data_IF_514630949924
#
_entry.id   IF_514630949924
#
_cell.length_a   1.000
_cell.length_b   1.000
_cell.length_c   1.000
_cell.angle_alpha   90.00
_cell.angle_beta   90.00
_cell.angle_gamma   90.00
#
_symmetry.space_group_name_H-M   'P 1'
#
loop_
_entity.id
_entity.type
_entity.pdbx_description
1 polymer ?
#
# COMPACT_ATOMS: atom_id res chain seq x y z
N UNK A 1 20.52 -4.65 23.95
CA UNK A 1 20.97 -5.50 24.89
C UNK A 1 20.24 -6.71 23.57
N UNK A 2 21.73 -7.04 22.77
CA UNK A 2 21.51 -8.40 21.94
C UNK A 2 21.27 -9.73 22.51
N UNK A 3 20.54 -10.97 22.76
CA UNK A 3 20.67 -11.86 23.22
C UNK A 3 20.78 -12.98 22.00
N UNK A 4 21.56 -13.52 22.05
CA UNK A 4 21.42 -14.69 20.34
C UNK A 4 21.40 -15.39 21.04
N UNK A 5 19.75 -16.48 19.91
CA UNK A 5 19.91 -17.69 20.31
C UNK A 5 20.42 -18.76 20.31
N UNK A 6 20.62 -20.13 21.25
CA UNK A 6 21.69 -20.71 21.30
C UNK A 6 21.37 -21.62 20.15
N UNK A 7 22.92 -22.86 19.77
CA UNK A 7 22.98 -23.48 18.48
C UNK A 7 21.87 -24.44 18.54
N UNK A 8 21.46 -24.97 17.75
CA UNK A 8 20.55 -25.88 17.54
C UNK A 8 21.74 -27.51 18.00
N UNK A 9 20.96 -28.02 19.10
CA UNK A 9 21.63 -29.48 20.16
C UNK A 9 21.73 -30.61 19.13
N UNK A 10 22.86 -30.49 18.03
CA UNK A 10 23.23 -31.80 17.54
C UNK A 10 22.27 -33.12 18.13
N UNK A 11 21.33 -33.47 17.74
CA UNK A 11 20.23 -34.56 18.13
C UNK A 11 21.44 -35.81 17.32
N UNK A 12 22.09 -36.27 18.36
CA UNK A 12 23.12 -37.45 17.98
C UNK A 12 21.85 -38.45 17.44
N UNK A 13 22.14 -38.56 15.46
CA UNK A 13 21.52 -39.63 14.70
C UNK A 13 22.42 -40.79 15.63
N UNK A 14 21.43 -41.99 15.61
CA UNK A 14 21.64 -43.46 16.60
C UNK A 14 22.98 -43.71 15.28
N UNK A 15 24.53 -43.66 15.93
CA UNK A 15 25.32 -44.39 15.11
C UNK A 15 24.96 -45.84 14.62
N UNK A 16 24.93 -46.30 13.45
CA UNK A 16 24.57 -47.79 13.07
C UNK A 16 25.80 -48.68 13.11
N UNK A 17 25.21 -49.68 13.61
CA UNK A 17 26.26 -50.95 14.01
C UNK A 17 27.47 -50.31 13.24
N UNK A 18 29.05 -50.54 13.49
CA UNK A 18 30.07 -51.11 12.74
C UNK A 18 29.82 -52.37 11.48
N UNK A 19 29.11 -51.44 10.81
CA UNK A 19 29.03 -52.60 9.24
C UNK A 19 30.78 -52.75 9.07
N UNK A 20 30.81 -54.81 9.24
CA UNK A 20 31.94 -54.95 8.45
C UNK A 20 31.61 -54.89 6.90
N UNK A 21 32.65 -54.10 6.36
CA UNK A 21 32.79 -53.93 4.60
C UNK A 21 32.55 -55.54 4.17
N UNK A 22 31.70 -55.48 3.10
CA UNK A 22 31.65 -56.66 2.08
C UNK A 22 33.53 -57.10 2.12
N UNK A 23 33.68 -58.05 1.21
CA UNK A 23 34.61 -58.19 0.57
C UNK A 23 34.48 -57.63 -0.57
N UNK A 24 35.43 -57.31 -1.65
CA UNK A 24 35.76 -56.51 -2.89
C UNK A 24 35.13 -57.39 -3.83
N UNK A 25 35.05 -58.75 -3.83
CA UNK A 25 34.37 -59.34 -4.71
C UNK A 25 33.14 -59.36 -4.31
N UNK A 26 32.04 -59.72 -3.12
CA UNK A 26 30.97 -59.24 -2.85
C UNK A 26 30.39 -58.13 -3.31
N UNK A 27 30.84 -57.27 -3.24
CA UNK A 27 30.39 -55.92 -3.88
C UNK A 27 30.34 -55.54 -5.62
N UNK A 28 31.57 -56.51 -6.30
CA UNK A 28 31.47 -56.42 -7.70
C UNK A 28 30.09 -57.27 -8.08
N UNK A 29 30.03 -58.34 -7.13
CA UNK A 29 28.98 -59.29 -7.64
C UNK A 29 28.01 -58.86 -6.82
N UNK A 30 27.52 -57.79 -6.04
CA UNK A 30 26.49 -57.34 -5.92
C UNK A 30 25.79 -56.60 -7.24
N UNK A 31 24.34 -56.93 -7.64
CA UNK A 31 23.52 -55.91 -8.58
C UNK A 31 23.50 -54.91 -8.10
N UNK A 32 23.88 -53.79 -8.47
CA UNK A 32 23.31 -52.42 -8.22
C UNK A 32 21.54 -52.21 -8.36
N UNK A 33 21.35 -51.61 -7.00
CA UNK A 33 19.21 -51.76 -6.71
C UNK A 33 19.13 -50.56 -8.32
N UNK A 34 17.83 -50.71 -8.79
CA UNK A 34 17.61 -50.48 -9.82
C UNK A 34 17.33 -48.87 -9.70
N UNK A 35 17.60 -47.93 -10.32
CA UNK A 35 17.50 -46.41 -10.41
C UNK A 35 16.07 -46.11 -10.75
N UNK A 36 14.72 -45.69 -9.53
CA UNK A 36 13.48 -45.06 -10.22
C UNK A 36 13.68 -44.38 -10.65
N UNK A 37 14.20 -43.55 -12.17
CA UNK A 37 14.01 -42.28 -12.12
C UNK A 37 12.77 -41.20 -11.69
N UNK A 38 11.52 -41.81 -12.19
CA UNK A 38 10.56 -41.40 -11.92
C UNK A 38 9.97 -40.95 -10.31
N UNK A 39 10.45 -41.79 -9.24
CA UNK A 39 10.39 -41.44 -8.13
C UNK A 39 11.12 -40.63 -7.41
N UNK A 40 12.55 -40.81 -7.78
CA UNK A 40 13.91 -39.89 -7.51
C UNK A 40 13.83 -38.56 -8.02
N UNK A 41 13.44 -38.35 -9.89
CA UNK A 41 13.87 -37.50 -10.50
C UNK A 41 12.69 -36.77 -10.47
N UNK A 42 11.43 -37.28 -11.32
CA UNK A 42 10.12 -36.73 -12.22
C UNK A 42 9.18 -36.22 -11.46
N UNK A 43 8.79 -36.74 -10.24
CA UNK A 43 7.98 -36.63 -9.09
C UNK A 43 8.28 -35.48 -8.54
N UNK A 44 9.15 -35.16 -7.67
CA UNK A 44 9.80 -33.78 -7.56
C UNK A 44 10.23 -32.90 -8.41
N UNK A 45 10.12 -32.66 -9.62
CA UNK A 45 9.97 -31.47 -10.48
C UNK A 45 8.66 -31.49 -11.08
N UNK A 46 8.09 -32.12 -10.90
CA UNK A 46 6.49 -32.22 -11.26
C UNK A 46 5.68 -31.37 -10.15
N UNK A 47 6.24 -31.73 -8.86
CA UNK A 47 5.70 -31.11 -7.68
C UNK A 47 6.05 -29.62 -7.45
N UNK A 48 7.15 -29.26 -8.29
CA UNK A 48 7.65 -28.17 -7.60
C UNK A 48 7.39 -27.45 -9.19
N UNK A 49 6.67 -27.82 -10.24
CA UNK A 49 6.24 -26.81 -11.65
C UNK A 49 4.78 -26.68 -11.23
N UNK A 50 3.92 -27.60 -10.49
CA UNK A 50 2.45 -27.53 -9.78
C UNK A 50 2.57 -26.35 -8.41
N UNK A 51 3.50 -26.26 -7.55
CA UNK A 51 3.63 -25.10 -6.98
C UNK A 51 3.97 -23.81 -7.98
N UNK A 52 5.04 -23.83 -8.26
CA UNK A 52 5.29 -22.48 -9.26
C UNK A 52 3.92 -21.60 -10.11
N UNK A 53 3.29 -22.94 -10.68
CA UNK A 53 2.21 -22.36 -11.54
C UNK A 53 1.01 -21.83 -10.44
N UNK A 54 0.99 -22.11 -9.02
CA UNK A 54 -0.12 -21.80 -8.45
C UNK A 54 0.55 -20.28 -7.64
N UNK A 55 1.53 -20.41 -7.31
CA UNK A 55 2.23 -19.23 -6.57
C UNK A 55 2.29 -17.97 -7.64
N UNK A 56 2.49 -18.38 -9.13
CA UNK A 56 2.51 -17.54 -9.83
C UNK A 56 1.43 -16.91 -9.88
N UNK A 57 0.01 -18.13 -10.72
CA UNK A 57 -1.29 -17.53 -10.31
C UNK A 57 -1.85 -16.74 -9.13
N UNK A 58 -1.46 -17.05 -7.85
CA UNK A 58 -1.88 -16.39 -6.87
C UNK A 58 -0.79 -14.95 -6.51
N UNK A 59 0.32 -14.81 -6.91
CA UNK A 59 1.02 -13.12 -7.40
C UNK A 59 0.54 -12.86 -8.41
N UNK A 60 -0.41 -12.88 -9.56
CA UNK A 60 -1.09 -12.16 -10.50
C UNK A 60 -2.25 -11.82 -9.82
N UNK A 61 -2.75 -12.23 -8.56
CA UNK A 61 -3.97 -11.73 -8.77
C UNK A 61 -3.99 -11.03 -7.90
N UNK A 62 -2.36 -11.26 -6.73
CA UNK A 62 -2.66 -10.06 -5.98
C UNK A 62 -2.10 -8.86 -6.14
N UNK A 63 -1.08 -8.59 -7.62
CA UNK A 63 -0.75 -7.69 -8.42
C UNK A 63 -2.22 -6.85 -9.13
N UNK A 64 -3.28 -7.64 -9.58
CA UNK A 64 -4.38 -6.75 -10.31
C UNK A 64 -4.47 -6.30 -9.01
N UNK A 65 -5.11 -7.09 -7.97
CA UNK A 65 -5.72 -6.59 -7.02
C UNK A 65 -5.14 -5.19 -6.11
N UNK A 66 -4.00 -5.25 -5.85
CA UNK A 66 -3.16 -4.13 -5.76
C UNK A 66 -3.35 -2.82 -6.69
N UNK A 67 -3.39 -3.20 -7.95
CA UNK A 67 -3.69 -2.00 -8.71
C UNK A 67 -4.74 -1.72 -9.08
N UNK A 68 -5.81 -2.15 -8.62
CA UNK A 68 -6.93 -2.10 -8.82
C UNK A 68 -7.57 -1.08 -7.80
N UNK A 69 -7.08 -1.13 -6.54
CA UNK A 69 -7.13 -0.48 -5.23
C UNK A 69 -5.90 0.99 -5.54
N UNK A 70 -5.15 0.59 -5.89
CA UNK A 70 -4.31 1.82 -5.90
C UNK A 70 -4.89 2.82 -7.39
N UNK A 71 -5.31 2.34 -8.19
CA UNK A 71 -6.12 3.40 -8.92
C UNK A 71 -7.45 3.21 -8.78
N UNK A 72 -8.10 2.90 -7.82
CA UNK A 72 -9.43 3.70 -6.64
C UNK A 72 -8.97 4.46 -5.99
N UNK A 73 -8.04 4.39 -5.26
CA UNK A 73 -7.64 5.47 -4.65
C UNK A 73 -7.31 6.47 -5.09
N UNK A 74 -6.37 6.31 -6.16
CA UNK A 74 -5.44 7.57 -6.67
C UNK A 74 -6.81 8.65 -7.35
N UNK A 75 -7.70 7.69 -8.08
CA UNK A 75 -9.08 8.53 -8.86
C UNK A 75 -9.71 9.32 -8.05
N UNK A 76 -9.82 8.51 -6.92
CA UNK A 76 -10.74 9.23 -5.53
C UNK A 76 -10.12 10.46 -5.06
N UNK A 77 -8.94 10.51 -4.42
CA UNK A 77 -8.11 11.17 -4.15
C UNK A 77 -8.33 12.50 -4.71
N UNK A 78 -7.93 12.56 -6.04
CA UNK A 78 -7.68 13.73 -7.21
C UNK A 78 -9.02 14.75 -6.99
N UNK A 79 -10.52 13.58 -6.85
CA UNK A 79 -11.55 14.50 -7.13
C UNK A 79 -11.74 15.35 -5.07
N UNK A 80 -11.04 14.11 -4.12
CA UNK A 80 -11.66 14.82 -2.70
C UNK A 80 -10.70 15.89 -2.59
N UNK A 81 -9.35 16.08 -2.93
CA UNK A 81 -8.26 17.19 -3.13
C UNK A 81 -9.24 18.21 -3.94
N UNK A 82 -9.81 18.25 -5.26
CA UNK A 82 -10.27 19.34 -5.71
C UNK A 82 -11.48 19.98 -5.14
N UNK A 83 -12.27 19.21 -4.38
CA UNK A 83 -12.84 19.41 -3.77
C UNK A 83 -13.25 20.14 -2.61
N UNK A 84 -12.06 19.69 -1.75
CA UNK A 84 -11.74 20.97 -0.73
C UNK A 84 -11.05 21.64 -1.00
N UNK A 85 -10.01 22.07 -1.77
CA UNK A 85 -9.75 23.31 -2.59
C UNK A 85 -10.93 24.07 -2.68
N UNK A 86 -11.82 23.85 -3.40
CA UNK A 86 -13.66 24.62 -4.22
C UNK A 86 -13.50 24.83 -2.65
N UNK A 87 -13.97 23.94 -1.96
CA UNK A 87 -15.15 24.44 -0.56
C UNK A 87 -14.19 25.28 0.24
N UNK A 88 -12.75 25.19 0.30
CA UNK A 88 -12.25 26.73 0.85
C UNK A 88 -11.82 27.76 0.21
N UNK A 89 -11.89 27.44 -0.84
CA UNK A 89 -12.50 29.10 -1.57
C UNK A 89 -13.83 29.60 -2.12
N UNK A 90 -14.78 28.87 -1.58
CA UNK A 90 -16.29 29.46 -1.49
C UNK A 90 -16.06 30.04 -0.06
N UNK A 91 -16.09 29.61 0.80
CA UNK A 91 -15.83 29.40 1.94
C UNK A 91 -15.30 31.30 2.28
N UNK A 92 -13.96 31.42 1.16
CA UNK A 92 -13.04 32.85 1.43
C UNK A 92 -13.88 33.44 0.51
N UNK A 93 -14.58 33.46 -0.31
CA UNK A 93 -15.59 34.29 -1.09
C UNK A 93 -16.32 34.66 -0.39
N UNK A 94 -17.18 33.57 -0.09
CA UNK A 94 -18.56 34.26 1.30
C UNK A 94 -18.12 35.09 2.17
N UNK A 95 -16.66 35.15 2.78
CA UNK A 95 -15.83 36.20 3.64
C UNK A 95 -16.09 37.58 3.39
N UNK A 96 -15.29 37.15 1.83
CA UNK A 96 -15.10 38.80 1.42
C UNK A 96 -16.72 39.27 1.01
N UNK A 97 -17.65 38.60 0.50
CA UNK A 97 -19.36 39.66 -0.01
C UNK A 97 -19.37 40.03 1.59
N UNK A 98 -19.47 39.15 2.75
CA UNK A 98 -19.87 39.77 3.93
C UNK A 98 -19.29 40.66 3.96
N UNK A 99 -17.94 41.23 3.81
CA UNK A 99 -16.98 42.24 4.37
C UNK A 99 -17.66 43.58 3.31
N UNK A 100 -17.93 43.05 1.90
CA UNK A 100 -17.83 43.98 1.35
C UNK A 100 -19.36 44.80 1.58
N UNK A 101 -20.45 43.72 1.63
CA UNK A 101 -21.91 43.98 1.86
C UNK A 101 -21.80 45.29 3.36
N UNK A 102 -20.95 44.74 4.77
CA UNK A 102 -20.54 45.66 5.20
C UNK A 102 -20.12 47.08 5.13
N UNK A 103 -19.40 47.24 4.06
CA UNK A 103 -18.06 48.42 3.65
C UNK A 103 -19.46 48.96 3.02
N UNK A 104 -20.35 48.38 1.88
CA UNK A 104 -21.02 49.26 1.13
C UNK A 104 -22.32 50.00 2.17
N UNK A 105 -22.76 49.09 3.17
CA UNK A 105 -23.39 49.89 4.50
C UNK A 105 -22.76 50.65 5.19
N UNK A 106 -21.71 51.32 5.74
CA UNK A 106 -20.86 52.12 5.65
C UNK A 106 -20.65 53.33 4.89
N UNK A 107 -20.31 53.05 3.90
CA UNK A 107 -20.40 54.28 3.12
C UNK A 107 -22.17 54.79 2.32
N UNK A 108 -22.92 53.85 2.70
CA UNK A 108 -24.38 54.25 2.42
C UNK A 108 -24.35 55.56 3.99
N UNK A 109 -24.40 55.12 4.61
CA UNK A 109 -24.25 55.81 5.87
C UNK A 109 -23.48 56.98 5.96
N UNK A 110 -22.50 57.01 5.80
CA UNK A 110 -21.61 57.97 4.79
C UNK A 110 -21.96 59.09 4.04
N UNK A 111 -22.48 58.46 3.01
CA UNK A 111 -23.25 59.49 1.82
C UNK A 111 -24.40 60.13 3.04
N UNK A 112 -25.60 59.59 3.47
CA UNK A 112 -26.84 59.76 3.82
C UNK A 112 -26.28 61.15 4.62
N UNK A 113 -24.92 61.03 5.50
CA UNK A 113 -24.63 61.94 6.53
C UNK A 113 -24.36 63.04 5.75
N UNK A 114 -23.15 62.89 4.76
CA UNK A 114 -23.00 64.37 3.99
C UNK A 114 -24.53 64.56 3.25
N UNK A 115 -25.30 63.98 2.89
CA UNK A 115 -26.52 64.61 1.93
C UNK A 115 -27.52 65.65 3.07
N UNK A 116 -27.45 64.95 4.65
CA UNK A 116 -28.28 65.78 5.30
C UNK A 116 -27.18 67.55 5.96
N UNK A 117 -26.42 66.90 5.90
CA UNK A 117 -25.30 68.60 5.98
C UNK A 117 -25.57 69.50 4.83
N UNK A 118 -25.59 68.94 3.93
CA UNK A 118 -25.73 69.67 2.69
C UNK A 118 -26.67 70.38 2.52
N UNK A 119 -28.00 69.89 2.70
CA UNK A 119 -29.11 70.23 3.30
C UNK A 119 -29.44 71.13 4.00
N UNK A 120 -29.26 70.85 5.32
CA UNK A 120 -29.00 72.00 6.23
C UNK A 120 -28.11 73.02 5.85
N UNK A 121 -26.83 73.15 5.30
CA UNK A 121 -26.60 73.99 4.92
C UNK A 121 -27.29 75.04 3.78
N UNK A 122 -28.52 74.40 2.70
CA UNK A 122 -28.62 75.13 2.07
C UNK A 122 -29.97 75.87 2.74
N UNK A 123 -30.49 75.08 3.86
CA UNK A 123 -31.62 75.66 4.30
C UNK A 123 -30.96 77.15 5.39
N UNK A 124 -29.67 76.97 4.91
CA UNK A 124 -28.91 78.32 6.05
C UNK A 124 -28.60 79.69 5.50
N UNK A 125 -28.95 79.21 3.33
CA UNK A 125 -28.60 80.30 2.77
C UNK A 125 -29.73 81.02 2.41
#
# INVERSE_FOLDING_TARGET
MSSSPPPPTSAQLPVPPARRRPPINDLIESEFPPFDCEAAVVFPFQEETARDAKFQKELNSLILDCSLEFHAWASARAFHETDAATSKYEKQLEALQHKETEQEKTRQRLQDCVERMRTALALLK
#
